data_IF_571336997421
#
_entry.id   IF_571336997421
#
_cell.length_a   1.000
_cell.length_b   1.000
_cell.length_c   1.000
_cell.angle_alpha   90.00
_cell.angle_beta   90.00
_cell.angle_gamma   90.00
#
_symmetry.space_group_name_H-M   'P 1'
#
loop_
_entity.id
_entity.type
_entity.pdbx_description
1 polymer ?
#
# COMPACT_ATOMS: atom_id res chain seq x y z
N UNK A 1 -17.76 3.47 1.26
CA UNK A 1 -18.24 2.73 0.07
C UNK A 1 -16.65 2.21 -0.18
N UNK A 2 -17.59 0.45 -0.34
CA UNK A 2 -16.54 -0.86 -0.06
C UNK A 2 -15.02 -0.56 -1.14
N UNK A 3 -13.66 -0.80 -0.45
CA UNK A 3 -12.80 -0.86 -1.14
C UNK A 3 -12.60 -1.97 -1.97
N UNK A 4 -13.19 -1.61 -3.21
CA UNK A 4 -13.18 -2.78 -4.55
C UNK A 4 -13.25 -4.12 -4.34
N UNK A 5 -12.70 -5.13 -5.14
CA UNK A 5 -13.62 -6.51 -5.23
C UNK A 5 -12.04 -7.56 -5.56
N UNK A 6 -10.82 -6.94 -5.28
CA UNK A 6 -9.88 -7.50 -5.23
C UNK A 6 -9.24 -8.13 -4.11
N UNK A 7 -8.99 -9.28 -3.94
CA UNK A 7 -8.74 -10.19 -2.80
C UNK A 7 -7.61 -11.21 -2.97
N UNK A 8 -7.30 -12.05 -1.99
CA UNK A 8 -6.75 -13.40 -1.72
C UNK A 8 -6.96 -14.55 -1.47
N UNK A 9 -6.43 -15.49 -2.01
CA UNK A 9 -6.87 -16.43 -2.39
C UNK A 9 -5.92 -17.90 -1.15
N UNK A 10 -4.73 -17.74 -1.10
CA UNK A 10 -3.86 -18.56 -0.35
C UNK A 10 -3.80 -18.22 1.23
N UNK A 11 -3.80 -19.67 2.07
CA UNK A 11 -4.22 -19.20 3.45
C UNK A 11 -3.18 -18.45 4.42
N UNK A 12 -2.14 -18.30 3.42
CA UNK A 12 -0.86 -17.40 4.49
C UNK A 12 -0.90 -16.01 3.09
N UNK A 13 -2.02 -15.75 2.55
CA UNK A 13 -1.54 -14.26 2.00
C UNK A 13 -2.24 -13.50 2.27
N UNK A 14 -2.50 -12.09 2.37
CA UNK A 14 -2.86 -11.19 3.22
C UNK A 14 -2.57 -9.75 1.68
N UNK A 15 -3.44 -8.48 2.40
CA UNK A 15 -3.10 -7.70 1.30
C UNK A 15 -3.84 -6.14 2.40
N UNK A 16 -3.61 -4.96 2.22
CA UNK A 16 -3.72 -3.55 2.23
C UNK A 16 -4.36 -3.04 1.27
N UNK A 17 -4.76 -1.87 1.38
CA UNK A 17 -5.31 -0.46 0.52
C UNK A 17 -4.64 0.37 0.84
N UNK A 18 -4.05 1.03 -0.43
CA UNK A 18 -3.50 2.71 -0.22
C UNK A 18 -4.67 2.98 -0.92
N UNK A 19 -5.15 4.03 -0.69
CA UNK A 19 -6.43 5.10 -1.20
C UNK A 19 -5.58 5.91 -2.01
N UNK A 20 -6.40 6.02 -2.74
CA UNK A 20 -6.42 6.75 -4.13
C UNK A 20 -6.16 8.16 -3.56
N UNK A 21 -6.78 8.70 -2.64
CA UNK A 21 -6.75 10.15 -1.85
C UNK A 21 -4.85 10.43 -1.48
N UNK A 22 -4.43 9.09 -1.36
CA UNK A 22 -2.88 9.39 -1.11
C UNK A 22 -2.17 9.46 -2.22
N UNK A 23 -2.24 8.66 -3.17
CA UNK A 23 -1.60 8.74 -4.87
C UNK A 23 -1.64 9.97 -6.05
N UNK A 24 -3.31 10.04 -5.96
CA UNK A 24 -3.40 10.98 -7.37
C UNK A 24 -3.55 12.36 -6.50
N UNK A 25 -2.39 13.02 -7.53
CA UNK A 25 -2.09 14.75 -7.58
C UNK A 25 -3.49 15.74 -8.49
N UNK A 26 -3.89 16.50 -8.20
CA UNK A 26 -4.63 17.45 -8.90
C UNK A 26 -3.65 18.97 -8.83
N UNK A 27 -3.20 19.37 -10.33
CA UNK A 27 -2.24 20.50 -10.12
C UNK A 27 -3.09 21.78 -10.66
N UNK A 28 -3.03 23.13 -10.05
CA UNK A 28 -3.41 23.99 -10.35
C UNK A 28 -2.53 24.84 -10.86
N UNK A 29 -2.73 25.71 -12.48
CA UNK A 29 -1.37 26.19 -13.15
C UNK A 29 -2.29 28.09 -12.98
N UNK A 30 -1.58 28.62 -12.65
CA UNK A 30 -1.97 30.11 -12.50
C UNK A 30 -0.96 30.59 -14.20
N UNK A 31 -1.69 30.61 -14.89
CA UNK A 31 -1.50 31.80 -16.06
C UNK A 31 -0.44 33.35 -16.18
N UNK A 32 -1.48 33.77 -15.11
CA UNK A 32 -0.83 35.22 -14.57
C UNK A 32 0.76 34.88 -14.27
N UNK A 33 1.58 34.27 -13.58
CA UNK A 33 2.37 34.16 -12.46
C UNK A 33 3.28 33.26 -13.39
N UNK A 34 2.59 31.90 -13.92
CA UNK A 34 3.41 31.01 -14.53
C UNK A 34 3.37 29.63 -13.06
N UNK A 35 3.04 30.04 -11.92
CA UNK A 35 2.49 29.34 -10.52
C UNK A 35 2.27 28.08 -10.72
N UNK A 36 2.66 26.55 -10.34
CA UNK A 36 2.20 25.41 -10.24
C UNK A 36 1.86 24.83 -8.84
N UNK A 37 0.22 24.99 -8.65
CA UNK A 37 0.43 24.25 -7.30
C UNK A 37 0.24 22.51 -7.33
N UNK A 38 0.01 22.19 -6.35
CA UNK A 38 -0.11 20.86 -6.08
C UNK A 38 -0.76 20.23 -4.69
N UNK A 39 -1.81 19.66 -4.94
CA UNK A 39 -2.45 18.71 -4.01
C UNK A 39 -3.31 17.43 -4.30
N UNK A 40 -2.73 16.57 -2.92
CA UNK A 40 -3.61 15.27 -3.21
C UNK A 40 -5.06 15.55 -2.91
N UNK A 41 -5.79 14.42 -3.78
CA UNK A 41 -7.11 14.09 -3.90
C UNK A 41 -7.90 14.39 -2.38
N UNK A 42 -7.11 13.56 -1.59
CA UNK A 42 -7.80 13.20 -0.48
C UNK A 42 -7.61 14.77 0.64
N UNK A 43 -6.81 15.95 0.08
CA UNK A 43 -6.68 17.31 0.93
C UNK A 43 -7.86 17.94 0.12
N UNK A 44 -8.40 17.91 -1.59
CA UNK A 44 -9.47 18.46 -2.10
C UNK A 44 -10.88 19.11 -0.84
N UNK A 45 -10.91 20.13 -1.42
CA UNK A 45 -12.37 20.37 -0.62
C UNK A 45 -13.88 20.12 -2.06
N UNK A 46 -14.96 20.42 -1.34
CA UNK A 46 -16.25 20.20 -2.35
C UNK A 46 -15.86 21.28 -3.72
N UNK A 47 -15.42 22.58 -2.86
CA UNK A 47 -15.18 23.57 -3.99
C UNK A 47 -14.26 23.67 -4.85
N UNK A 48 -13.14 22.93 -4.68
CA UNK A 48 -11.92 22.14 -5.22
C UNK A 48 -12.26 21.29 -6.77
N UNK A 49 -13.34 20.45 -5.98
CA UNK A 49 -14.04 19.15 -7.06
C UNK A 49 -14.86 19.65 -7.68
N UNK A 50 -15.63 20.68 -7.37
CA UNK A 50 -16.69 21.26 -8.43
C UNK A 50 -16.15 22.08 -9.17
N UNK A 51 -14.78 22.86 -8.85
CA UNK A 51 -13.95 23.92 -9.87
C UNK A 51 -13.67 23.20 -10.72
N UNK A 52 -13.18 24.56 -11.63
CA UNK A 52 -12.47 23.77 -13.04
C UNK A 52 -10.88 23.79 -13.09
N UNK A 53 -10.23 25.22 -11.50
CA UNK A 53 -9.06 25.34 -11.73
C UNK A 53 -8.20 23.77 -11.32
N UNK A 54 -8.40 23.23 -10.95
CA UNK A 54 -7.85 22.08 -10.46
C UNK A 54 -7.52 21.06 -11.52
N UNK A 55 -6.95 20.58 -12.02
CA UNK A 55 -6.90 19.29 -12.58
C UNK A 55 -6.21 17.72 -12.39
N UNK A 56 -6.69 16.49 -12.77
CA UNK A 56 -5.88 15.48 -12.47
C UNK A 56 -4.90 15.64 -13.08
N UNK A 57 -3.52 15.30 -12.29
CA UNK A 57 -2.24 15.04 -13.31
C UNK A 57 -1.98 13.78 -13.15
N UNK A 58 -1.62 13.20 -14.38
CA UNK A 58 -1.36 11.22 -14.08
C UNK A 58 0.05 11.18 -14.07
N UNK A 59 0.90 12.09 -14.66
CA UNK A 59 2.45 12.31 -14.48
C UNK A 59 3.09 12.58 -13.01
N UNK A 60 1.94 13.31 -12.82
CA UNK A 60 2.65 13.47 -11.13
C UNK A 60 2.27 12.65 -10.09
N UNK A 61 0.42 11.88 -10.07
CA UNK A 61 0.52 10.97 -9.54
C UNK A 61 1.13 9.50 -10.07
N UNK A 62 1.33 9.82 -11.01
CA UNK A 62 2.60 8.14 -11.19
C UNK A 62 3.80 8.26 -10.66
N UNK A 63 4.31 9.41 -10.86
CA UNK A 63 5.54 9.52 -10.02
C UNK A 63 5.24 9.67 -8.82
N UNK A 64 4.50 10.27 -7.62
CA UNK A 64 4.22 9.82 -6.64
C UNK A 64 4.47 8.68 -6.37
N UNK A 65 3.16 8.08 -6.65
CA UNK A 65 2.96 6.35 -6.72
C UNK A 65 4.57 5.97 -6.70
N UNK A 66 5.23 5.98 -7.98
CA UNK A 66 6.56 5.31 -7.93
C UNK A 66 7.37 5.91 -6.99
N UNK A 67 7.88 6.63 -6.59
CA UNK A 67 8.37 6.94 -4.94
C UNK A 67 8.03 6.80 -4.08
N UNK A 68 6.62 6.79 -3.52
CA UNK A 68 5.50 5.75 -2.56
C UNK A 68 6.26 4.22 -2.26
N UNK A 69 6.26 3.04 -3.93
CA UNK A 69 6.30 2.41 -3.56
C UNK A 69 7.96 2.01 -3.37
N UNK A 70 8.67 2.83 -3.95
CA UNK A 70 10.22 2.72 -3.94
C UNK A 70 10.50 2.98 -2.58
N UNK A 71 10.36 3.80 -1.99
CA UNK A 71 10.46 4.00 -0.35
C UNK A 71 9.71 2.89 0.43
N UNK A 72 9.00 2.36 0.17
CA UNK A 72 8.12 1.06 0.76
C UNK A 72 9.20 -0.39 0.41
N UNK A 73 9.47 -0.67 -0.75
CA UNK A 73 10.87 -1.52 -1.03
C UNK A 73 11.69 -1.66 -0.38
N UNK A 74 12.44 0.30 -0.24
CA UNK A 74 13.39 -0.11 0.05
C UNK A 74 13.46 -0.59 1.86
N UNK A 75 12.21 -0.16 2.56
CA UNK A 75 12.22 -0.52 3.72
C UNK A 75 12.32 -1.97 4.22
N UNK A 76 11.06 -2.73 3.13
CA UNK A 76 10.85 -3.86 3.36
C UNK A 76 12.19 -4.77 3.17
N UNK A 77 13.25 -4.55 1.96
CA UNK A 77 14.65 -5.26 1.68
C UNK A 77 15.16 -4.62 3.08
N UNK A 78 15.36 -3.71 3.66
CA UNK A 78 15.95 -3.17 5.14
C UNK A 78 15.81 -4.36 6.15
N UNK A 79 14.46 -4.32 6.27
CA UNK A 79 14.07 -5.18 7.25
C UNK A 79 14.14 -7.04 6.78
N UNK A 80 14.15 -6.55 5.92
CA UNK A 80 14.05 -8.68 4.86
C UNK A 80 15.07 -8.82 4.04
N UNK A 81 16.50 -8.58 4.21
CA UNK A 81 17.39 -8.91 2.64
C UNK A 81 17.12 -9.80 1.82
N UNK A 82 16.23 -11.12 1.94
CA UNK A 82 15.44 -11.91 1.73
C UNK A 82 14.57 -11.28 0.18
N UNK A 83 14.43 -10.64 0.37
CA UNK A 83 13.29 -10.20 -0.54
C UNK A 83 13.79 -9.24 -1.80
N UNK A 84 14.12 -10.03 -2.54
CA UNK A 84 14.18 -8.81 -3.78
C UNK A 84 13.67 -8.21 -4.71
N UNK A 85 14.13 -6.92 -5.57
CA UNK A 85 13.18 -6.63 -6.16
C UNK A 85 13.07 -7.57 -7.75
N UNK A 86 11.55 -6.95 -8.19
CA UNK A 86 11.45 -7.70 -9.31
C UNK A 86 11.48 -6.65 -10.25
N UNK A 87 11.34 -7.52 -11.74
CA UNK A 87 11.50 -6.61 -12.71
C UNK A 87 10.02 -6.24 -13.07
N UNK A 88 10.11 -4.59 -13.73
CA UNK A 88 8.82 -3.96 -13.71
C UNK A 88 7.36 -4.70 -14.36
N UNK A 89 7.71 -5.36 -14.89
CA UNK A 89 7.34 -5.78 -16.09
C UNK A 89 6.31 -7.12 -15.82
N UNK A 90 7.07 -7.75 -14.86
CA UNK A 90 6.18 -8.83 -14.33
C UNK A 90 5.14 -9.00 -13.39
N UNK A 91 3.86 -9.15 -14.19
CA UNK A 91 2.98 -9.24 -14.07
C UNK A 91 2.56 -10.88 -13.91
N UNK A 92 1.55 -11.37 -12.63
CA UNK A 92 0.44 -12.59 -12.00
C UNK A 92 -0.33 -12.16 -11.85
N UNK A 93 -1.46 -12.70 -12.92
CA UNK A 93 -3.11 -12.54 -12.55
C UNK A 93 -3.54 -11.34 -11.92
N UNK A 94 -2.93 -10.18 -13.17
CA UNK A 94 -3.21 -8.87 -12.82
C UNK A 94 -2.60 -7.96 -12.22
N UNK A 95 -1.45 -8.63 -10.82
CA UNK A 95 -1.11 -8.44 -10.24
C UNK A 95 0.34 -7.76 -10.40
N UNK A 96 0.83 -6.52 -10.84
CA UNK A 96 2.39 -6.52 -10.93
C UNK A 96 3.61 -6.98 -9.65
N UNK A 97 4.24 -8.16 -10.24
CA UNK A 97 5.47 -8.16 -8.86
C UNK A 97 6.03 -7.40 -8.58
N UNK A 98 6.23 -6.73 -7.55
CA UNK A 98 7.06 -5.64 -7.01
C UNK A 98 8.52 -6.26 -6.33
N UNK A 99 8.55 -7.10 -5.59
CA UNK A 99 9.47 -7.95 -5.03
C UNK A 99 9.01 -9.30 -4.73
N UNK A 100 9.66 -10.04 -4.61
CA UNK A 100 9.82 -11.54 -4.32
C UNK A 100 10.94 -11.94 -3.21
N UNK A 101 10.49 -13.06 -2.73
CA UNK A 101 11.40 -14.22 -2.16
C UNK A 101 11.73 -15.61 -2.23
N UNK A 102 12.24 -16.51 -1.79
CA UNK A 102 11.73 -18.19 -2.25
C UNK A 102 10.05 -18.59 -1.57
N UNK A 103 9.64 -17.49 -0.88
CA UNK A 103 8.36 -18.28 0.39
C UNK A 103 7.34 -16.74 -0.70
N UNK A 104 7.92 -15.91 -0.75
CA UNK A 104 6.84 -15.38 -1.36
C UNK A 104 6.37 -14.42 -2.43
N UNK A 105 5.96 -13.36 -3.07
CA UNK A 105 5.65 -12.15 -3.59
C UNK A 105 4.81 -11.52 -3.31
N UNK A 106 5.31 -9.73 -3.17
CA UNK A 106 4.65 -8.92 -2.94
C UNK A 106 4.26 -7.90 -4.55
N UNK A 107 2.88 -7.82 -4.44
CA UNK A 107 2.44 -7.55 -5.76
C UNK A 107 1.61 -6.10 -5.25
N UNK A 108 1.34 -5.26 -6.44
CA UNK A 108 0.21 -4.02 -6.75
C UNK A 108 -0.71 -4.46 -7.25
N UNK A 109 -2.04 -4.27 -7.20
CA UNK A 109 -2.84 -4.11 -8.09
C UNK A 109 -4.03 -2.93 -8.07
N UNK A 110 -4.45 -2.74 -9.27
CA UNK A 110 -5.44 -1.65 -9.39
C UNK A 110 -6.65 -2.34 -8.77
N UNK A 111 -7.65 -1.52 -7.91
CA UNK A 111 -8.68 -1.71 -7.21
C UNK A 111 -9.21 -0.30 -7.54
N UNK A 112 -9.86 0.06 -8.32
CA UNK A 112 -11.13 1.39 -8.55
C UNK A 112 -10.45 2.63 -7.61
N UNK A 113 -10.73 2.69 -6.03
CA UNK A 113 -10.99 3.50 -5.72
C UNK A 113 -9.33 3.33 -4.84
N UNK A 114 -8.61 2.51 -5.01
CA UNK A 114 -7.66 2.16 -4.40
C UNK A 114 -6.18 1.21 -5.09
N UNK A 115 -5.05 1.47 -4.37
CA UNK A 115 -3.85 0.38 -4.62
C UNK A 115 -3.99 -0.79 -3.83
N UNK A 116 -4.51 -2.33 -4.21
CA UNK A 116 -4.21 -3.15 -3.24
C UNK A 116 -2.36 -3.33 -3.32
N UNK A 117 -1.96 -3.52 -1.58
CA UNK A 117 -0.40 -4.26 -1.66
C UNK A 117 -0.19 -5.68 -1.23
N UNK A 118 -0.61 -6.37 -2.24
CA UNK A 118 -0.96 -8.15 -1.77
C UNK A 118 0.66 -8.95 -1.54
N UNK A 119 0.46 -9.64 -0.23
CA UNK A 119 1.21 -10.73 -0.02
C UNK A 119 0.95 -12.03 -0.68
N UNK A 120 1.48 -12.65 -1.75
CA UNK A 120 1.03 -13.93 -2.30
C UNK A 120 1.69 -15.04 -2.12
N UNK A 121 1.40 -16.25 -1.93
CA UNK A 121 1.83 -17.22 -1.12
C UNK A 121 2.99 -17.94 -2.64
N UNK A 122 4.18 -18.11 -2.70
CA UNK A 122 4.63 -19.17 -4.10
C UNK A 122 4.46 -20.56 -3.66
N UNK A 123 4.19 -21.13 -4.91
CA UNK A 123 4.02 -23.09 -4.81
C UNK A 123 2.92 -23.28 -4.05
N UNK A 124 2.86 -24.78 -4.55
CA UNK A 124 1.61 -25.37 -3.91
C UNK A 124 1.47 -26.00 -2.97
N UNK A 125 2.12 -25.28 -1.72
CA UNK A 125 2.24 -25.55 -0.23
C UNK A 125 2.62 -26.70 0.69
N UNK A 126 4.45 -27.30 -0.48
CA UNK A 126 5.16 -27.53 0.28
C UNK A 126 5.98 -26.69 0.94
N UNK A 127 6.16 -25.73 1.30
CA UNK A 127 6.90 -24.63 2.20
C UNK A 127 5.60 -24.30 3.12
N UNK A 128 3.99 -24.71 3.18
CA UNK A 128 3.40 -23.65 4.06
C UNK A 128 3.72 -24.14 5.30
N UNK A 129 4.40 -24.48 6.38
CA UNK A 129 4.97 -24.52 7.33
C UNK A 129 5.78 -23.35 7.40
N UNK A 130 6.58 -23.23 6.71
CA UNK A 130 7.81 -21.93 6.78
C UNK A 130 6.73 -20.67 6.91
N UNK A 131 5.70 -20.34 5.27
CA UNK A 131 4.94 -19.89 4.81
C UNK A 131 4.26 -19.30 6.41
N UNK A 132 3.13 -20.00 7.03
CA UNK A 132 2.71 -19.69 8.34
C UNK A 132 3.81 -19.06 9.01
N UNK A 133 5.29 -19.78 9.34
CA UNK A 133 6.33 -18.44 10.50
C UNK A 133 6.43 -17.63 10.10
N UNK A 134 6.44 -17.26 8.59
CA UNK A 134 6.56 -15.85 8.27
C UNK A 134 5.73 -15.04 7.82
N UNK A 135 4.27 -15.03 7.92
CA UNK A 135 2.82 -14.82 7.33
C UNK A 135 2.95 -13.41 8.09
N UNK A 136 2.81 -13.31 9.35
CA UNK A 136 2.44 -12.16 10.73
C UNK A 136 3.15 -11.48 10.64
N UNK A 137 4.84 -11.76 10.59
CA UNK A 137 6.33 -10.52 10.27
C UNK A 137 6.01 -9.92 9.11
N UNK A 138 6.09 -10.62 7.98
CA UNK A 138 5.84 -10.10 6.86
C UNK A 138 4.67 -8.81 6.33
N UNK A 139 3.53 -9.38 6.96
CA UNK A 139 2.36 -8.75 6.77
C UNK A 139 2.38 -7.47 8.21
N UNK A 140 2.99 -7.54 9.06
CA UNK A 140 3.43 -6.50 9.98
C UNK A 140 4.86 -5.59 9.37
N UNK A 141 5.40 -6.24 8.67
CA UNK A 141 6.35 -5.23 7.98
C UNK A 141 6.14 -4.62 6.82
N UNK A 142 5.06 -5.05 6.30
CA UNK A 142 4.10 -4.27 5.18
C UNK A 142 3.25 -3.49 5.83
N UNK A 143 2.39 -3.43 6.75
CA UNK A 143 1.81 -2.71 7.44
C UNK A 143 2.45 -1.75 7.95
N UNK A 144 3.82 -2.05 8.96
CA UNK A 144 4.37 -0.61 9.20
C UNK A 144 5.33 0.06 8.17
N UNK A 145 6.11 -0.40 7.12
CA UNK A 145 6.54 0.10 5.69
C UNK A 145 5.60 1.43 5.09
N UNK A 146 4.44 1.18 5.09
CA UNK A 146 3.24 1.73 4.56
C UNK A 146 2.76 2.94 4.98
N UNK A 147 2.50 3.02 6.75
CA UNK A 147 1.81 3.46 7.76
C UNK A 147 3.17 4.23 7.76
N UNK A 148 4.34 4.01 7.88
CA UNK A 148 5.31 5.23 7.69
C UNK A 148 5.21 6.33 6.93
N UNK A 149 4.62 6.21 5.68
CA UNK A 149 4.32 7.14 4.64
C UNK A 149 3.31 7.83 4.46
N UNK A 150 2.64 6.63 4.92
CA UNK A 150 0.74 6.93 4.69
C UNK A 150 0.32 7.42 6.33
N UNK A 151 -0.83 8.38 5.83
CA UNK A 151 -1.29 8.59 7.42
C UNK A 151 -2.27 7.63 8.01
N UNK A 152 -3.17 6.57 6.98
CA UNK A 152 -3.83 5.37 7.27
C UNK A 152 -3.41 4.13 5.82
N UNK A 153 -3.99 3.30 6.14
CA UNK A 153 -4.24 2.12 5.29
C UNK A 153 -5.60 1.48 5.28
N UNK A 154 -6.32 1.02 4.39
CA UNK A 154 -7.55 -0.05 3.86
C UNK A 154 -6.95 -1.59 4.50
N UNK A 155 -8.31 -1.91 5.21
CA UNK A 155 -7.80 -3.37 5.23
C UNK A 155 -8.79 -3.99 4.63
N UNK A 156 -8.72 -5.64 4.14
CA UNK A 156 -9.36 -6.16 3.49
C UNK A 156 -10.29 -6.98 5.05
N UNK A 157 -11.47 -6.82 5.05
CA UNK A 157 -12.65 -7.65 5.73
C UNK A 157 -13.20 -8.39 5.61
N UNK A 158 -13.77 -8.61 3.74
CA UNK A 158 -14.77 -9.50 3.24
C UNK A 158 -15.20 -8.74 2.09
N UNK A 159 -16.05 -9.28 0.98
CA UNK A 159 -16.36 -8.38 -0.05
C UNK A 159 -17.20 -7.30 0.09
N UNK A 160 -17.34 -6.10 -0.37
CA UNK A 160 -17.88 -4.98 0.40
C UNK A 160 -17.48 -4.49 1.60
N UNK A 161 -16.83 -5.10 2.60
CA UNK A 161 -16.43 -4.64 4.11
C UNK A 161 -14.87 -4.31 3.80
N UNK A 162 -14.41 -3.33 4.19
CA UNK A 162 -13.29 -2.65 4.80
C UNK A 162 -12.86 -1.76 6.13
N UNK A 163 -11.97 -2.73 6.19
CA UNK A 163 -11.56 -1.60 7.89
C UNK A 163 -10.48 -0.37 7.23
N UNK A 164 -10.00 0.34 8.05
CA UNK A 164 -9.00 1.20 8.26
C UNK A 164 -8.57 1.25 9.51
N UNK A 165 -6.89 1.59 9.34
CA UNK A 165 -6.05 1.60 10.16
C UNK A 165 -5.30 3.01 9.82
N UNK A 166 -5.04 3.56 11.27
CA UNK A 166 -4.30 4.72 11.08
C UNK A 166 -3.27 4.84 11.48
N UNK A 167 -2.26 5.50 11.15
CA UNK A 167 -0.93 5.47 12.03
C UNK A 167 -0.58 6.19 13.08
N UNK A 168 -1.38 6.36 13.97
CA UNK A 168 -1.36 6.72 15.25
C UNK A 168 -2.41 5.31 15.69
N UNK A 169 -3.48 4.75 15.32
CA UNK A 169 -3.71 4.02 16.09
C UNK A 169 -2.62 2.56 15.94
N UNK A 170 -1.50 2.37 14.83
CA UNK A 170 -0.57 1.84 14.74
C UNK A 170 0.71 1.92 15.74
N UNK A 171 0.52 2.98 15.83
CA UNK A 171 1.89 3.51 17.02
C UNK A 171 1.60 3.49 18.48
N UNK A 172 -0.16 3.33 18.47
CA UNK A 172 0.10 2.32 20.00
C UNK A 172 -0.42 1.46 19.86
N UNK A 173 -0.59 0.71 19.53
CA UNK A 173 -0.23 -0.79 18.96
C UNK A 173 1.27 -1.32 19.32
N UNK A 174 2.26 -0.38 18.38
CA UNK A 174 3.44 -0.81 19.05
C UNK A 174 4.22 -0.50 20.31
N UNK A 175 3.79 0.77 20.59
CA UNK A 175 4.04 0.75 22.00
C UNK A 175 3.50 -0.48 23.09
N UNK A 176 2.50 -0.56 23.15
CA UNK A 176 1.64 -1.64 23.50
C UNK A 176 2.16 -3.11 23.74
N UNK A 177 2.78 -3.33 22.67
CA UNK A 177 3.39 -4.90 22.37
C UNK A 177 4.80 -4.78 22.84
N UNK A 178 5.71 -3.69 22.89
CA UNK A 178 6.62 -3.32 23.70
C UNK A 178 6.82 -3.44 24.67
N UNK A 179 5.82 -2.65 25.77
CA UNK A 179 5.45 -2.69 27.24
C UNK A 179 5.06 -3.93 27.87
N UNK A 180 4.30 -5.25 27.00
CA UNK A 180 3.96 -6.48 26.79
C UNK A 180 5.34 -7.23 27.08
N UNK A 181 5.97 -7.39 25.80
CA UNK A 181 7.29 -7.51 26.15
C UNK A 181 8.85 -7.65 27.14
N UNK A 182 8.60 -6.56 28.05
CA UNK A 182 9.32 -6.03 28.97
C UNK A 182 8.36 -6.29 30.68
N UNK A 183 7.32 -7.10 30.33
CA UNK A 183 6.95 -7.92 31.64
C UNK A 183 6.72 -8.94 31.74
N UNK A 184 7.26 -9.40 30.87
CA UNK A 184 7.13 -11.22 30.26
C UNK A 184 8.82 -11.53 30.48
#
# INVERSE_FOLDING_TARGET
MGRGNTCVHGKYEGLYFIDRDHIEVDVKDDPKTGTRDFRFLGGMTSEDLCGSEWKYDPDESQANLARLLGDFMYDIHAWYPSFKRCEPSRLEHGARIIMENQLYCIAVEDNEWSLAVKLLQKGDGELEGLQRGWFDKYMFAIRKSLLKYLPDIGTYTGPWTSGRITKEEFAREVIERREKKHVS
#
